data_IF_584440549743
#
_entry.id   IF_584440549743
#
_cell.length_a   1.000
_cell.length_b   1.000
_cell.length_c   1.000
_cell.angle_alpha   90.00
_cell.angle_beta   90.00
_cell.angle_gamma   90.00
#
_symmetry.space_group_name_H-M   'P 1'
#
loop_
_entity.id
_entity.type
_entity.pdbx_description
1 polymer ?
#
# COMPACT_ATOMS: atom_id res chain seq x y z
N UNK A 1 -4.01 -12.61 -12.36
CA UNK A 1 -3.03 -13.21 -12.86
C UNK A 1 -2.27 -14.01 -12.06
N UNK A 2 -1.86 -14.85 -12.07
CA UNK A 2 -0.97 -16.10 -11.01
C UNK A 2 0.00 -15.52 -10.86
N UNK A 3 -0.17 -15.39 -8.95
CA UNK A 3 1.24 -15.18 -8.26
C UNK A 3 2.13 -16.14 -8.42
N UNK A 4 2.98 -16.40 -8.32
CA UNK A 4 4.04 -17.57 -8.13
C UNK A 4 3.84 -19.04 -7.47
N UNK A 5 4.63 -19.91 -7.80
CA UNK A 5 3.71 -21.21 -7.18
C UNK A 5 5.29 -21.28 -6.44
N UNK A 6 4.56 -21.36 -4.93
CA UNK A 6 5.04 -21.37 -3.72
C UNK A 6 5.95 -22.65 -3.91
N UNK A 7 7.66 -23.08 -3.54
CA UNK A 7 8.26 -24.02 -3.60
C UNK A 7 7.52 -25.34 -2.91
N UNK A 8 7.21 -26.47 -3.86
CA UNK A 8 6.79 -27.09 -3.14
C UNK A 8 4.79 -27.78 -3.36
N UNK A 9 4.23 -26.33 -3.93
CA UNK A 9 2.57 -26.75 -4.61
C UNK A 9 3.06 -27.22 -5.88
N UNK A 10 1.75 -28.21 -5.87
CA UNK A 10 1.31 -28.93 -6.85
C UNK A 10 1.42 -28.28 -8.39
N UNK A 11 1.66 -29.22 -9.69
CA UNK A 11 1.56 -28.54 -10.63
C UNK A 11 0.12 -28.00 -11.51
N UNK A 12 -0.62 -26.95 -11.71
CA UNK A 12 -1.76 -26.50 -12.17
C UNK A 12 -2.54 -25.37 -11.38
N UNK A 13 -1.57 -25.03 -9.38
CA UNK A 13 -1.78 -24.12 -8.68
C UNK A 13 -2.27 -22.80 -9.10
N UNK A 14 -3.56 -22.40 -8.75
CA UNK A 14 -3.93 -21.14 -9.81
C UNK A 14 -3.35 -20.40 -8.19
N UNK A 15 -3.22 -18.98 -8.37
CA UNK A 15 -2.94 -17.80 -7.20
C UNK A 15 -3.64 -16.38 -7.79
N UNK A 16 -4.61 -15.76 -6.36
CA UNK A 16 -5.10 -15.09 -6.42
C UNK A 16 -4.84 -14.06 -5.08
N UNK A 17 -5.08 -12.68 -5.94
CA UNK A 17 -5.57 -11.74 -4.74
C UNK A 17 -6.58 -11.06 -4.24
N UNK A 18 -7.16 -11.84 -2.81
CA UNK A 18 -8.68 -11.38 -3.02
C UNK A 18 -8.54 -9.64 -2.60
N UNK A 19 -9.38 -9.27 -3.09
CA UNK A 19 -9.57 -7.59 -3.27
C UNK A 19 -10.72 -7.19 -2.65
N UNK A 20 -10.54 -6.01 -1.62
CA UNK A 20 -11.77 -6.00 -0.90
C UNK A 20 -12.44 -4.90 -1.73
N UNK A 21 -13.35 -5.69 -2.29
CA UNK A 21 -14.39 -5.43 -3.22
C UNK A 21 -16.29 -5.86 -2.90
N UNK A 22 -16.90 -5.09 -3.40
CA UNK A 22 -18.20 -6.10 -2.79
C UNK A 22 -18.47 -6.12 -1.20
N UNK A 23 -18.89 -7.06 -1.18
CA UNK A 23 -19.36 -7.67 0.16
C UNK A 23 -17.64 -7.81 1.15
N UNK A 24 -16.56 -8.33 0.26
CA UNK A 24 -15.37 -8.32 1.15
C UNK A 24 -15.00 -6.77 1.57
N UNK A 25 -15.36 -5.82 0.87
CA UNK A 25 -15.38 -4.78 1.71
C UNK A 25 -15.78 -3.89 3.04
N UNK A 26 -16.77 -4.93 3.43
CA UNK A 26 -17.69 -4.67 4.66
C UNK A 26 -16.41 -4.71 5.97
N UNK A 27 -15.78 -5.66 5.82
CA UNK A 27 -14.42 -5.63 6.96
C UNK A 27 -13.72 -4.16 6.95
N UNK A 28 -14.01 -3.20 6.21
CA UNK A 28 -13.15 -2.22 6.73
C UNK A 28 -13.99 -1.00 7.32
N UNK A 29 -15.44 -1.54 7.76
CA UNK A 29 -16.04 -0.84 8.88
C UNK A 29 -15.71 -1.10 10.56
N UNK A 30 -14.45 -2.22 10.64
CA UNK A 30 -14.32 -2.69 11.97
C UNK A 30 -12.79 -2.12 12.18
N UNK A 31 -12.28 -2.00 10.89
CA UNK A 31 -10.85 -1.44 10.92
C UNK A 31 -10.57 -0.29 11.44
N UNK A 32 -9.14 0.14 12.05
CA UNK A 32 -8.86 1.51 12.49
C UNK A 32 -8.08 2.19 10.94
N UNK A 33 -8.54 3.47 10.99
CA UNK A 33 -8.76 4.61 9.52
C UNK A 33 -7.10 4.27 8.60
N UNK A 34 -6.16 3.53 9.13
CA UNK A 34 -4.81 3.94 8.64
C UNK A 34 -4.92 2.43 7.79
N UNK A 35 -5.96 1.19 7.96
CA UNK A 35 -5.79 -0.21 7.22
C UNK A 35 -7.55 0.05 6.42
N UNK A 36 -8.31 0.92 6.71
CA UNK A 36 -9.42 1.13 6.12
C UNK A 36 -8.47 1.98 4.89
N UNK A 37 -9.26 1.46 3.84
CA UNK A 37 -9.06 2.71 2.37
C UNK A 37 -10.19 3.36 2.39
N UNK A 38 -9.87 4.35 3.15
CA UNK A 38 -11.07 5.58 3.43
C UNK A 38 -10.29 6.34 2.09
N UNK A 39 -11.07 6.20 0.88
CA UNK A 39 -11.85 7.44 -0.12
C UNK A 39 -10.36 7.97 -0.93
N UNK A 40 -9.70 7.73 -0.58
CA UNK A 40 -8.18 8.54 -0.90
C UNK A 40 -7.13 8.02 -2.15
N UNK A 41 -7.79 7.70 -3.85
CA UNK A 41 -6.86 6.79 -5.05
C UNK A 41 -7.59 5.45 -4.70
N UNK A 42 -7.44 4.74 -5.98
CA UNK A 42 -7.90 3.49 -6.29
C UNK A 42 -6.92 2.48 -5.98
N UNK A 43 -7.01 2.98 -4.78
CA UNK A 43 -5.64 1.54 -4.19
C UNK A 43 -7.40 0.47 -3.14
N UNK A 44 -7.57 -0.25 -3.88
CA UNK A 44 -8.42 -2.09 -3.16
C UNK A 44 -7.64 -2.60 -2.27
N UNK A 45 -7.67 -1.91 -0.69
CA UNK A 45 -6.87 -3.11 -0.08
C UNK A 45 -7.17 -4.53 -0.29
N UNK A 46 -6.30 -5.61 0.45
CA UNK A 46 -6.63 -7.10 0.04
C UNK A 46 -6.94 -7.51 1.40
N UNK A 47 -7.79 -8.33 1.11
CA UNK A 47 -8.29 -9.75 2.07
C UNK A 47 -7.06 -10.51 2.67
N UNK A 48 -6.37 -11.23 1.33
CA UNK A 48 -5.68 -12.06 1.99
C UNK A 48 -5.45 -12.58 0.32
N UNK A 49 -4.40 -13.65 0.16
CA UNK A 49 -4.02 -14.61 -0.65
C UNK A 49 -4.49 -15.88 -0.71
N UNK A 50 -5.40 -16.24 -2.14
CA UNK A 50 -6.09 -17.87 -2.55
C UNK A 50 -5.07 -18.37 -3.25
N UNK A 51 -5.25 -19.41 -2.84
CA UNK A 51 -4.11 -20.54 -3.66
C UNK A 51 -5.74 -21.76 -4.30
N UNK A 52 -5.95 -22.09 -5.04
CA UNK A 52 -6.83 -23.12 -5.68
C UNK A 52 -5.86 -24.34 -6.20
N UNK A 53 -5.70 -25.11 -5.57
CA UNK A 53 -4.87 -26.56 -5.66
C UNK A 53 -5.92 -27.50 -6.71
N UNK A 54 -5.13 -28.46 -7.06
CA UNK A 54 -6.48 -29.71 -7.32
C UNK A 54 -7.49 -29.83 -7.37
N UNK A 55 -6.87 -30.23 -5.88
CA UNK A 55 -8.07 -31.05 -4.66
C UNK A 55 -8.41 -29.88 -3.56
N UNK A 56 -8.02 -28.67 -3.45
CA UNK A 56 -8.11 -27.77 -2.50
C UNK A 56 -8.11 -26.18 -2.62
N UNK A 57 -8.44 -25.58 -1.65
CA UNK A 57 -8.53 -24.16 -1.50
C UNK A 57 -7.85 -23.98 -0.67
N UNK A 58 -6.63 -22.80 -0.55
CA UNK A 58 -5.58 -22.25 0.62
C UNK A 58 -6.28 -20.82 0.98
N UNK A 59 -6.39 -20.13 1.93
CA UNK A 59 -6.66 -18.39 1.84
C UNK A 59 -5.73 -18.47 2.88
N UNK A 60 -4.96 -17.57 3.02
CA UNK A 60 -4.15 -16.74 3.85
C UNK A 60 -4.31 -15.43 4.12
N UNK A 61 -4.53 -14.65 5.24
CA UNK A 61 -4.76 -13.78 5.43
C UNK A 61 -3.83 -13.30 6.93
N UNK A 62 -3.88 -12.31 6.54
CA UNK A 62 -2.83 -11.27 8.11
C UNK A 62 -3.18 -10.74 9.10
N UNK A 63 -4.83 -11.31 9.40
CA UNK A 63 -5.07 -11.29 10.88
C UNK A 63 -6.08 -12.16 11.07
N UNK A 64 -6.64 -12.62 12.08
CA UNK A 64 -7.78 -13.86 12.38
C UNK A 64 -8.82 -12.95 12.55
N UNK A 65 -9.22 -11.49 11.98
CA UNK A 65 -10.40 -10.67 11.72
C UNK A 65 -10.78 -10.87 10.30
N UNK A 66 -9.95 -11.02 9.15
CA UNK A 66 -9.87 -11.07 8.00
C UNK A 66 -10.06 -12.97 7.46
N UNK A 67 -9.37 -13.29 8.51
CA UNK A 67 -9.42 -14.97 8.49
C UNK A 67 -10.79 -15.67 8.75
N UNK A 68 -11.82 -14.99 10.00
CA UNK A 68 -12.64 -15.42 9.92
C UNK A 68 -13.97 -15.35 9.26
N UNK A 69 -13.70 -13.70 8.65
CA UNK A 69 -14.85 -13.76 7.59
C UNK A 69 -14.49 -14.30 6.49
N UNK A 70 -13.02 -14.26 6.06
CA UNK A 70 -13.25 -14.89 4.93
C UNK A 70 -13.35 -16.46 4.61
N UNK A 71 -13.65 -17.48 6.14
CA UNK A 71 -14.06 -18.49 6.09
C UNK A 71 -15.16 -18.79 5.95
N UNK A 72 -16.20 -17.79 6.43
CA UNK A 72 -17.99 -17.39 6.61
C UNK A 72 -17.97 -17.30 4.82
N UNK A 73 -17.29 -16.36 4.68
CA UNK A 73 -17.50 -16.46 2.89
C UNK A 73 -16.82 -17.56 1.83
N UNK A 74 -16.23 -18.47 2.64
CA UNK A 74 -15.45 -19.71 1.11
C UNK A 74 -16.98 -20.80 1.71
N UNK A 75 -17.13 -20.71 3.35
CA UNK A 75 -18.64 -21.57 3.38
C UNK A 75 -19.63 -21.47 2.87
N UNK A 76 -20.22 -20.51 2.57
CA UNK A 76 -21.10 -19.83 1.49
C UNK A 76 -20.90 -19.91 0.57
N UNK A 77 -20.15 -19.73 -0.14
CA UNK A 77 -20.02 -19.63 -1.68
C UNK A 77 -19.94 -20.55 -2.67
N UNK A 78 -18.86 -21.78 -1.85
CA UNK A 78 -18.37 -22.84 -1.95
C UNK A 78 -19.03 -23.83 -1.31
N UNK A 79 -20.46 -23.70 -0.54
CA UNK A 79 -20.95 -24.51 -0.46
C UNK A 79 -21.53 -26.04 -1.01
N UNK A 80 -20.80 -27.27 -0.49
CA UNK A 80 -21.04 -28.71 -0.96
C UNK A 80 -19.50 -28.89 -2.43
N UNK A 81 -18.65 -27.71 -2.35
CA UNK A 81 -17.65 -28.06 -3.47
C UNK A 81 -16.58 -28.53 -2.41
N UNK A 82 -16.12 -27.46 -1.44
CA UNK A 82 -14.96 -27.44 -0.25
C UNK A 82 -15.55 -27.99 0.78
N UNK A 83 -15.20 -28.36 1.41
CA UNK A 83 -14.93 -28.85 3.26
C UNK A 83 -13.45 -28.33 3.93
N UNK A 84 -14.00 -27.70 5.53
CA UNK A 84 -12.43 -27.07 6.12
C UNK A 84 -11.81 -28.28 5.99
N UNK A 85 -10.56 -28.45 6.29
CA UNK A 85 -9.38 -29.06 6.26
C UNK A 85 -8.76 -29.32 7.23
N UNK A 86 -8.19 -27.72 7.10
CA UNK A 86 -7.20 -27.23 8.40
C UNK A 86 -6.91 -26.07 8.59
N UNK A 87 -6.67 -25.21 9.94
CA UNK A 87 -6.14 -24.32 10.38
C UNK A 87 -4.97 -23.88 10.70
N UNK A 88 -4.24 -22.64 10.35
CA UNK A 88 -3.19 -22.58 10.68
C UNK A 88 -2.87 -21.34 10.78
N UNK A 89 -2.31 -20.66 12.53
CA UNK A 89 -2.23 -19.13 13.53
C UNK A 89 -0.60 -19.42 13.34
N UNK A 90 -0.09 -18.27 12.77
CA UNK A 90 1.43 -18.32 13.08
C UNK A 90 1.64 -17.01 13.77
N UNK A 91 2.27 -16.66 14.79
CA UNK A 91 2.59 -15.47 15.11
C UNK A 91 3.71 -14.64 14.16
N UNK A 92 3.23 -13.55 13.63
CA UNK A 92 3.15 -13.16 12.41
C UNK A 92 4.62 -12.24 12.86
N UNK A 93 4.50 -11.55 14.13
CA UNK A 93 5.90 -11.01 15.09
C UNK A 93 6.81 -11.87 14.73
N UNK A 94 6.83 -13.06 15.82
CA UNK A 94 7.77 -13.77 15.85
C UNK A 94 8.19 -14.52 14.79
N UNK A 95 7.39 -14.97 13.57
CA UNK A 95 8.20 -15.39 12.52
C UNK A 95 8.99 -13.97 11.80
N UNK A 96 8.12 -12.94 11.90
CA UNK A 96 9.30 -11.90 11.50
C UNK A 96 10.70 -11.61 12.19
N UNK A 97 10.53 -11.58 13.71
CA UNK A 97 11.75 -11.43 14.42
C UNK A 97 12.78 -12.44 14.09
N UNK A 98 12.43 -13.78 13.98
CA UNK A 98 12.75 -15.20 13.63
C UNK A 98 13.89 -14.84 12.18
N UNK A 99 13.11 -14.19 10.70
CA UNK A 99 13.49 -14.09 9.88
C UNK A 99 14.50 -13.37 9.66
N UNK A 100 14.62 -12.20 10.28
CA UNK A 100 15.81 -10.66 10.29
C UNK A 100 16.83 -11.46 11.50
N UNK A 101 16.32 -12.30 12.76
CA UNK A 101 17.66 -12.93 13.11
C UNK A 101 18.53 -14.00 12.37
N UNK A 102 17.59 -14.81 11.41
CA UNK A 102 18.50 -15.22 10.21
C UNK A 102 19.34 -14.50 9.41
N UNK A 103 19.08 -13.05 8.98
CA UNK A 103 20.08 -12.80 7.91
C UNK A 103 19.01 -12.30 7.14
N UNK A 104 17.81 -12.72 6.95
CA UNK A 104 16.82 -12.13 6.01
C UNK A 104 16.23 -10.91 6.07
N UNK A 105 16.70 -9.52 5.04
CA UNK A 105 16.46 -8.45 5.25
C UNK A 105 14.63 -8.40 5.11
N UNK A 106 14.07 -7.94 5.85
CA UNK A 106 12.84 -7.43 5.45
C UNK A 106 12.44 -7.34 3.92
N UNK A 107 13.55 -7.15 3.16
CA UNK A 107 13.44 -6.21 1.61
C UNK A 107 13.83 -7.82 0.60
N UNK A 108 14.29 -8.86 1.21
CA UNK A 108 14.42 -10.17 0.55
C UNK A 108 13.30 -11.20 0.30
N UNK A 109 12.23 -10.98 0.19
CA UNK A 109 11.54 -11.85 -0.38
C UNK A 109 11.75 -11.87 -1.83
N UNK A 110 12.42 -12.88 -2.10
CA UNK A 110 13.13 -12.46 -3.79
C UNK A 110 12.04 -12.52 -4.54
N UNK A 111 12.56 -11.74 -5.09
CA UNK A 111 10.98 -11.06 -6.22
C UNK A 111 10.38 -12.07 -6.76
N UNK A 112 9.70 -12.89 -6.59
CA UNK A 112 8.75 -13.53 -7.44
C UNK A 112 8.85 -13.33 -8.80
N UNK A 113 9.89 -14.41 -9.67
CA UNK A 113 10.58 -14.35 -11.17
C UNK A 113 9.08 -13.34 -11.66
N UNK A 114 9.42 -12.02 -11.78
CA UNK A 114 8.24 -11.52 -12.83
C UNK A 114 7.73 -12.56 -14.21
N UNK A 115 7.07 -12.56 -14.63
CA UNK A 115 6.54 -13.26 -15.81
C UNK A 115 6.55 -11.78 -16.92
N UNK A 116 7.89 -12.31 -17.91
CA UNK A 116 8.60 -11.24 -18.79
C UNK A 116 7.13 -10.77 -19.25
N UNK A 117 6.57 -9.25 -18.09
CA UNK A 117 6.27 -8.23 -19.03
C UNK A 117 7.54 -7.71 -19.06
N UNK A 118 7.85 -7.24 -20.80
CA UNK A 118 8.93 -6.49 -20.95
C UNK A 118 8.76 -5.15 -19.74
N UNK A 119 9.78 -5.23 -18.73
CA UNK A 119 10.36 -4.19 -17.86
C UNK A 119 9.35 -2.86 -18.48
N UNK A 120 8.67 -2.56 -17.77
CA UNK A 120 7.47 -0.73 -18.28
C UNK A 120 8.83 0.04 -18.63
N UNK A 121 8.95 0.52 -19.72
CA UNK A 121 9.82 1.39 -19.92
C UNK A 121 9.91 2.66 -18.67
N UNK A 122 10.93 3.14 -18.17
CA UNK A 122 11.62 3.76 -17.21
C UNK A 122 10.45 4.93 -17.48
N UNK A 123 10.27 5.19 -18.39
CA UNK A 123 9.84 6.51 -18.91
C UNK A 123 8.06 6.57 -18.44
N UNK A 124 7.57 5.22 -19.04
CA UNK A 124 6.01 5.25 -19.22
C UNK A 124 5.78 4.91 -17.66
N UNK A 125 6.94 4.06 -16.40
CA UNK A 125 6.85 3.89 -15.27
C UNK A 125 6.88 5.31 -14.51
N UNK A 126 7.42 6.06 -15.08
CA UNK A 126 7.56 7.53 -14.30
C UNK A 126 6.31 8.16 -15.04
N UNK A 127 6.03 8.51 -15.88
CA UNK A 127 4.61 9.25 -16.40
C UNK A 127 3.33 8.46 -15.14
N UNK A 128 3.20 7.49 -15.68
CA UNK A 128 2.47 6.67 -14.84
C UNK A 128 2.51 6.79 -13.25
N UNK A 129 3.61 6.66 -12.66
CA UNK A 129 3.96 7.10 -11.34
C UNK A 129 3.50 8.55 -10.86
N UNK A 130 3.95 9.33 -11.64
CA UNK A 130 3.59 11.07 -11.28
C UNK A 130 2.43 11.55 -11.80
N UNK A 131 1.56 10.96 -12.71
CA UNK A 131 0.31 11.46 -12.52
C UNK A 131 -0.17 10.96 -11.71
N UNK A 132 -0.41 9.75 -10.69
CA UNK A 132 -0.83 9.25 -9.88
C UNK A 132 -0.62 9.66 -8.42
N UNK A 133 0.66 9.95 -8.38
CA UNK A 133 1.55 11.60 -6.97
C UNK A 133 0.74 12.01 -7.43
N UNK A 134 0.34 13.44 -8.47
CA UNK A 134 -0.19 13.82 -8.61
C UNK A 134 -1.78 14.45 -8.15
N UNK A 135 -2.16 13.33 -8.61
CA UNK A 135 -3.96 13.04 -8.11
C UNK A 135 -4.12 12.39 -6.68
N UNK A 136 -2.90 11.64 -6.25
CA UNK A 136 -3.05 11.44 -4.95
C UNK A 136 -2.63 12.66 -4.21
N UNK A 137 -1.83 13.76 -4.38
CA UNK A 137 -1.81 14.77 -3.17
C UNK A 137 -2.73 16.22 -3.67
N UNK A 138 -3.14 16.11 -4.53
CA UNK A 138 -4.58 16.94 -5.11
C UNK A 138 -6.07 16.48 -3.95
N UNK A 139 -6.17 14.95 -3.95
CA UNK A 139 -7.27 14.53 -3.19
C UNK A 139 -6.46 14.92 -1.56
N UNK A 140 -4.91 14.52 -1.00
CA UNK A 140 -4.80 14.77 0.36
C UNK A 140 -4.71 15.99 0.69
N UNK A 141 -4.69 16.97 -0.29
CA UNK A 141 -4.77 18.72 0.38
C UNK A 141 -6.36 19.05 0.73
N UNK A 142 -7.16 18.49 -0.03
CA UNK A 142 -8.56 18.65 0.39
C UNK A 142 -8.85 17.75 1.81
N UNK A 143 -8.51 16.34 1.67
CA UNK A 143 -8.77 15.49 3.14
C UNK A 143 -8.70 15.60 4.21
N UNK A 144 -9.84 15.58 5.19
CA UNK A 144 -9.58 15.65 6.44
C UNK A 144 -8.49 14.32 7.30
N UNK A 145 -7.56 15.22 8.01
CA UNK A 145 -6.11 14.04 8.22
C UNK A 145 -6.18 14.01 9.89
N UNK A 146 -6.21 12.70 10.51
CA UNK A 146 -6.22 12.36 11.71
C UNK A 146 -5.16 13.26 12.47
N UNK A 147 -3.75 13.14 11.83
CA UNK A 147 -2.67 13.76 12.39
C UNK A 147 -2.53 14.94 12.43
N UNK A 148 -3.62 16.01 12.09
CA UNK A 148 -3.72 17.12 11.85
C UNK A 148 -5.42 17.57 12.30
N UNK A 149 -5.69 16.36 13.78
CA UNK A 149 -7.01 16.53 14.17
C UNK A 149 -7.70 16.62 13.32
N UNK A 150 -8.04 15.91 12.37
CA UNK A 150 -9.41 16.22 11.13
C UNK A 150 -9.76 17.29 10.56
N UNK A 151 -8.32 18.35 10.63
CA UNK A 151 -8.25 19.39 9.36
C UNK A 151 -7.45 19.05 8.57
N UNK A 152 -8.11 19.33 6.93
CA UNK A 152 -7.01 19.64 5.77
C UNK A 152 -6.00 20.07 5.88
N UNK A 153 -4.93 19.81 4.74
CA UNK A 153 -3.38 20.31 4.95
C UNK A 153 -3.87 21.82 4.84
N UNK A 154 -4.93 22.10 3.55
CA UNK A 154 -4.75 24.00 3.27
C UNK A 154 -5.38 24.62 4.79
N UNK A 155 -6.27 23.87 5.29
CA UNK A 155 -6.58 24.55 6.88
C UNK A 155 -5.71 24.71 7.97
N UNK A 156 -4.95 23.37 7.89
CA UNK A 156 -3.79 23.25 8.70
C UNK A 156 -2.68 24.64 8.11
N UNK A 157 -2.39 24.49 7.15
CA UNK A 157 -1.52 25.74 6.66
C UNK A 157 -1.77 26.96 7.05
N UNK A 158 -3.41 27.40 7.29
CA UNK A 158 -3.49 28.78 7.40
C UNK A 158 -3.85 29.01 9.36
N UNK A 159 -3.95 28.02 9.92
CA UNK A 159 -3.52 27.55 11.37
C UNK A 159 -2.00 27.67 11.85
N UNK A 160 -1.59 28.84 12.43
CA UNK A 160 -0.21 29.12 13.09
C UNK A 160 -0.18 28.34 13.87
N UNK A 161 -1.11 27.70 14.77
CA UNK A 161 -0.74 26.33 15.57
C UNK A 161 -0.50 24.77 14.73
N UNK A 162 -1.22 24.45 14.27
CA UNK A 162 -1.20 23.37 13.16
C UNK A 162 -0.50 23.60 12.09
N UNK A 163 0.59 24.55 12.00
CA UNK A 163 1.30 24.82 10.90
C UNK A 163 2.42 23.67 11.37
N UNK A 164 3.39 24.06 12.81
CA UNK A 164 4.27 23.26 12.77
C UNK A 164 4.02 21.73 12.50
N UNK A 165 2.68 21.10 12.91
CA UNK A 165 2.49 19.76 12.58
C UNK A 165 2.41 19.59 11.19
N UNK A 166 1.79 20.13 10.46
CA UNK A 166 1.83 19.97 9.11
C UNK A 166 3.57 20.01 8.35
N UNK A 167 4.19 21.07 8.88
CA UNK A 167 5.36 21.02 8.48
C UNK A 167 6.38 19.75 8.81
N UNK A 168 6.41 18.81 10.25
CA UNK A 168 6.88 17.63 10.23
C UNK A 168 6.08 16.63 9.40
N UNK A 169 4.40 16.77 9.08
CA UNK A 169 4.17 15.83 8.33
C UNK A 169 4.66 15.77 6.78
N UNK A 170 5.11 16.87 6.03
CA UNK A 170 5.28 17.38 4.99
C UNK A 170 6.91 17.20 4.88
N UNK A 171 7.24 16.88 5.88
CA UNK A 171 8.91 16.27 6.05
C UNK A 171 8.89 14.74 5.42
N UNK A 172 8.17 14.31 6.20
CA UNK A 172 7.98 12.72 6.48
C UNK A 172 7.42 12.53 4.89
N UNK A 173 6.96 12.68 4.00
CA UNK A 173 6.30 12.99 2.75
C UNK A 173 7.53 13.14 2.11
N UNK A 174 8.16 14.13 1.92
CA UNK A 174 8.96 14.64 1.06
C UNK A 174 10.70 13.43 1.16
N UNK A 175 10.93 13.10 2.41
CA UNK A 175 11.96 12.03 2.77
C UNK A 175 11.68 10.81 1.89
N UNK A 176 10.03 10.03 2.44
CA UNK A 176 9.51 8.62 1.76
C UNK A 176 9.51 8.86 0.29
N UNK A 177 9.21 9.83 -0.29
CA UNK A 177 9.20 10.09 -1.52
C UNK A 177 10.75 9.82 -2.34
N UNK A 178 11.72 10.85 -1.73
CA UNK A 178 12.94 10.63 -2.30
C UNK A 178 13.42 9.26 -1.88
N UNK A 179 13.40 8.51 -0.98
CA UNK A 179 13.87 7.23 -0.63
C UNK A 179 13.07 6.29 -1.39
N UNK A 180 11.89 6.38 -1.76
CA UNK A 180 11.09 5.37 -3.06
C UNK A 180 11.62 6.05 -4.70
N UNK A 181 11.89 7.13 -4.68
CA UNK A 181 12.65 7.41 -5.91
C UNK A 181 14.19 6.72 -6.07
N UNK A 182 14.77 6.75 -4.85
CA UNK A 182 16.20 6.11 -5.30
C UNK A 182 15.92 5.03 -5.72
N UNK A 183 14.85 4.18 -4.55
CA UNK A 183 14.83 2.79 -4.95
C UNK A 183 14.30 2.58 -5.71
N UNK A 184 13.64 2.92 -6.57
CA UNK A 184 13.15 2.74 -7.69
C UNK A 184 13.38 3.24 -9.19
N UNK A 185 14.21 3.99 -8.97
CA UNK A 185 15.07 4.83 -10.07
C UNK A 185 14.30 5.93 -10.94
N UNK A 186 13.09 6.20 -9.72
CA UNK A 186 11.88 7.39 -10.55
C UNK A 186 12.59 8.82 -10.23
N UNK A 187 11.71 9.65 -10.79
CA UNK A 187 11.75 11.04 -9.57
C UNK A 187 10.53 11.66 -9.92
N UNK A 188 10.03 11.40 -9.01
CA UNK A 188 8.37 12.32 -8.44
C UNK A 188 8.55 13.51 -7.83
N UNK A 189 7.65 14.32 -8.58
CA UNK A 189 8.15 16.01 -8.01
C UNK A 189 6.98 15.82 -7.40
N UNK A 190 6.92 16.36 -6.00
CA UNK A 190 5.86 17.16 -5.26
C UNK A 190 6.21 18.38 -4.32
N UNK A 191 7.24 18.93 -4.75
CA UNK A 191 7.44 20.26 -4.49
C UNK A 191 6.35 21.45 -4.67
N UNK A 192 5.93 20.97 -5.70
CA UNK A 192 4.34 21.71 -5.97
C UNK A 192 3.14 21.49 -4.74
N UNK A 193 3.18 20.78 -4.03
CA UNK A 193 2.17 20.57 -2.83
C UNK A 193 3.10 21.23 -1.87
N UNK A 194 4.03 21.60 -1.88
CA UNK A 194 5.07 22.80 -0.53
C UNK A 194 4.28 24.09 -0.81
N UNK A 195 4.61 24.46 -2.03
CA UNK A 195 4.35 25.46 -2.56
C UNK A 195 2.67 26.04 -2.33
N UNK A 196 1.85 25.40 -3.00
CA UNK A 196 0.54 25.22 -2.82
C UNK A 196 -0.20 25.59 -0.94
N UNK A 197 0.84 24.97 -0.37
CA UNK A 197 0.30 25.23 1.05
C UNK A 197 1.02 25.85 2.11
N UNK A 198 2.30 27.01 0.53
CA UNK A 198 2.61 28.02 1.69
C UNK A 198 3.73 27.83 2.13
N UNK A 199 4.60 26.45 2.47
CA UNK A 199 5.73 26.34 3.26
C UNK A 199 6.84 26.55 3.28
N UNK A 200 6.99 27.61 3.22
CA UNK A 200 8.63 28.18 2.50
C UNK A 200 9.36 27.85 3.82
N UNK A 201 9.41 27.36 4.67
CA UNK A 201 10.38 26.89 5.57
C UNK A 201 10.88 25.61 5.33
N UNK A 202 10.26 25.38 4.38
CA UNK A 202 10.54 23.75 3.37
C UNK A 202 11.36 23.75 2.31
N UNK A 203 10.56 24.84 1.60
CA UNK A 203 11.08 25.48 0.11
C UNK A 203 12.35 25.92 0.12
N UNK A 204 12.59 26.68 1.41
CA UNK A 204 14.37 27.21 1.27
C UNK A 204 15.28 26.08 1.46
N UNK A 205 14.70 24.82 2.15
CA UNK A 205 15.74 23.63 2.38
C UNK A 205 15.86 22.92 1.49
N UNK A 206 15.27 23.15 0.15
CA UNK A 206 15.67 22.72 -1.32
C UNK A 206 16.22 23.82 -2.19
N UNK A 207 17.10 23.53 -2.51
CA UNK A 207 17.41 23.81 -3.63
C UNK A 207 16.93 23.95 -5.18
N UNK A 208 15.97 24.52 -5.24
CA UNK A 208 15.48 24.40 -6.72
C UNK A 208 16.28 24.98 -7.58
N UNK A 209 16.96 24.06 -8.49
CA UNK A 209 17.36 24.88 -9.84
C UNK A 209 16.62 25.91 -10.25
N UNK A 210 17.34 27.22 -10.32
CA UNK A 210 16.43 28.24 -10.98
C UNK A 210 16.37 27.96 -12.22
N UNK A 211 15.05 27.91 -12.94
CA UNK A 211 15.03 27.72 -14.47
C UNK A 211 15.12 29.19 -14.88
N UNK A 212 16.25 29.61 -15.12
CA UNK A 212 16.13 30.93 -15.97
C UNK A 212 15.52 30.57 -16.85
N UNK A 213 13.84 31.41 -17.38
CA UNK A 213 13.74 31.19 -18.86
C UNK A 213 14.42 33.19 -19.38
N UNK A 214 15.10 32.47 -20.40
CA UNK A 214 15.86 33.41 -21.72
C UNK A 214 14.88 32.38 -22.94
#
# INVERSE_FOLDING_TARGET
>A
ELDAVEEGDPPGTLYYSWLRRGESKEIEKDMPGLLSSDGGADMVGSLGKVKLLPDGLVITTFSLQKFAFAKDMAERYFRGLVSFCRETVVDLAQEMAERRARGGDAGDEEPQPRRHEEPVPLGVQQQVAQSFFTDYYRKFLDAPIPALHGKTPRQAAKDPVMRAELIELMKLHLQNMEQSNREKGLRIDISWVVDELGLTELAERSPRPRVSSQ
#
